data_IF_712748125717
#
_entry.id   IF_712748125717
#
_cell.length_a   1.000
_cell.length_b   1.000
_cell.length_c   1.000
_cell.angle_alpha   90.00
_cell.angle_beta   90.00
_cell.angle_gamma   90.00
#
_symmetry.space_group_name_H-M   'P 1'
#
loop_
_entity.id
_entity.type
_entity.pdbx_description
1 polymer ?
#
# COMPACT_ATOMS: atom_id res chain seq x y z
N UNK A 1 -15.86 17.63 -3.94
CA UNK A 1 -15.90 18.75 -4.53
C UNK A 1 -17.33 20.08 -4.40
N UNK A 2 -17.00 21.10 -4.73
CA UNK A 2 -17.78 22.25 -4.55
C UNK A 2 -17.53 22.90 -6.18
N UNK A 3 -19.03 22.54 -6.47
CA UNK A 3 -18.74 23.59 -8.34
C UNK A 3 -18.96 24.80 -7.91
N UNK A 4 -18.00 25.46 -8.69
CA UNK A 4 -17.67 27.12 -8.32
C UNK A 4 -18.16 27.92 -10.17
N UNK A 5 -19.02 27.11 -10.76
CA UNK A 5 -19.48 27.51 -12.06
C UNK A 5 -20.76 26.13 -12.69
N UNK A 6 -21.20 27.33 -13.36
CA UNK A 6 -22.80 26.75 -14.22
C UNK A 6 -21.95 25.63 -14.95
N UNK A 7 -20.98 25.48 -15.70
CA UNK A 7 -20.42 24.28 -16.44
C UNK A 7 -20.32 22.78 -15.08
N UNK A 8 -19.74 23.50 -14.11
CA UNK A 8 -19.15 22.58 -13.08
C UNK A 8 -20.49 22.35 -12.70
N UNK A 9 -21.38 22.34 -12.21
CA UNK A 9 -22.79 22.57 -11.73
C UNK A 9 -23.19 21.12 -12.69
N UNK A 10 -23.57 21.76 -14.27
CA UNK A 10 -23.89 20.39 -15.18
C UNK A 10 -23.24 19.45 -14.95
N UNK A 11 -21.69 19.45 -14.92
CA UNK A 11 -21.17 17.89 -14.94
C UNK A 11 -21.34 17.29 -13.32
N UNK A 12 -21.82 18.09 -12.78
CA UNK A 12 -22.01 17.19 -11.50
C UNK A 12 -23.89 16.69 -11.40
N UNK A 13 -24.89 17.66 -12.68
CA UNK A 13 -25.68 16.36 -12.51
C UNK A 13 -25.57 15.53 -13.14
N UNK A 14 -24.74 15.45 -14.60
CA UNK A 14 -24.63 14.51 -15.55
C UNK A 14 -24.60 13.22 -14.65
N UNK A 15 -23.29 13.47 -13.54
CA UNK A 15 -22.77 12.31 -13.06
C UNK A 15 -23.20 11.56 -12.22
N UNK A 16 -24.75 12.33 -11.82
CA UNK A 16 -25.79 11.58 -10.82
C UNK A 16 -26.87 11.18 -11.78
N UNK A 17 -27.04 11.03 -13.11
CA UNK A 17 -27.83 10.61 -13.81
C UNK A 17 -27.57 9.24 -13.82
N UNK A 18 -28.97 8.30 -13.36
CA UNK A 18 -29.26 7.08 -13.51
C UNK A 18 -29.25 6.65 -14.98
N UNK A 19 -29.80 7.33 -15.28
CA UNK A 19 -30.37 6.65 -16.73
C UNK A 19 -28.92 6.36 -17.88
N UNK A 20 -27.48 6.89 -17.61
CA UNK A 20 -26.37 6.63 -17.79
C UNK A 20 -25.87 5.98 -17.21
N UNK A 21 -24.91 5.22 -18.55
CA UNK A 21 -23.69 4.15 -17.76
C UNK A 21 -22.68 4.93 -17.40
N UNK A 22 -21.73 4.32 -16.96
CA UNK A 22 -20.61 4.99 -16.21
C UNK A 22 -19.70 5.94 -17.88
N UNK A 23 -19.62 4.96 -18.70
CA UNK A 23 -19.15 5.65 -19.74
C UNK A 23 -19.82 6.71 -20.54
N UNK A 24 -20.82 6.57 -20.57
CA UNK A 24 -21.83 7.29 -21.04
C UNK A 24 -21.60 8.96 -20.34
N UNK A 25 -21.54 8.76 -19.33
CA UNK A 25 -20.91 9.90 -18.26
C UNK A 25 -19.68 10.43 -18.23
N UNK A 26 -18.85 10.10 -18.80
CA UNK A 26 -17.55 10.28 -18.81
C UNK A 26 -17.38 10.87 -20.13
N UNK A 27 -17.84 10.56 -21.41
CA UNK A 27 -18.42 10.89 -22.36
C UNK A 27 -18.62 12.50 -22.57
N UNK A 28 -20.13 12.64 -21.72
CA UNK A 28 -20.89 13.67 -21.78
C UNK A 28 -20.23 14.69 -20.75
N UNK A 29 -19.66 14.43 -19.78
CA UNK A 29 -18.47 15.28 -19.26
C UNK A 29 -17.17 15.78 -19.93
N UNK A 30 -16.81 14.78 -20.57
CA UNK A 30 -15.31 15.04 -20.72
C UNK A 30 -15.76 16.37 -22.08
N UNK A 31 -17.24 15.83 -22.98
CA UNK A 31 -18.26 16.65 -24.03
C UNK A 31 -18.03 18.01 -23.40
N UNK A 32 -18.96 18.14 -22.12
CA UNK A 32 -19.75 19.90 -21.69
C UNK A 32 -18.27 20.34 -20.95
N UNK A 33 -17.25 19.71 -20.78
CA UNK A 33 -16.02 20.41 -19.91
C UNK A 33 -15.35 21.90 -20.20
N UNK A 34 -15.25 21.85 -21.47
CA UNK A 34 -14.76 22.52 -22.62
C UNK A 34 -15.57 23.18 -23.58
N UNK A 35 -17.07 23.99 -23.28
CA UNK A 35 -17.71 24.62 -24.48
C UNK A 35 -17.37 25.59 -25.34
N UNK A 36 -16.05 25.71 -25.50
CA UNK A 36 -15.61 26.46 -26.43
C UNK A 36 -14.84 25.67 -27.82
N UNK A 37 -14.65 24.33 -27.28
CA UNK A 37 -14.26 23.49 -28.26
C UNK A 37 -14.49 23.35 -29.85
N UNK A 38 -16.05 23.51 -29.60
CA UNK A 38 -16.97 22.44 -30.82
C UNK A 38 -17.96 23.70 -30.68
N UNK A 39 -17.97 25.08 -30.59
CA UNK A 39 -19.22 25.89 -30.60
C UNK A 39 -18.83 27.13 -30.78
N UNK A 40 -19.73 27.63 -32.25
CA UNK A 40 -18.85 29.03 -33.07
C UNK A 40 -19.71 29.75 -32.07
N UNK A 41 -19.71 30.07 -30.67
CA UNK A 41 -19.82 31.43 -30.26
C UNK A 41 -19.99 32.50 -30.98
N UNK A 42 -21.13 33.07 -31.81
CA UNK A 42 -21.70 34.01 -32.96
C UNK A 42 -20.60 35.76 -32.27
N UNK A 43 -19.54 35.17 -31.97
CA UNK A 43 -18.63 36.56 -31.55
C UNK A 43 -19.29 37.56 -32.89
N UNK A 44 -19.11 38.54 -32.27
CA UNK A 44 -19.84 39.74 -33.05
C UNK A 44 -21.65 40.18 -33.50
N UNK A 45 -21.96 39.80 -32.85
CA UNK A 45 -23.31 39.79 -32.87
C UNK A 45 -24.08 40.55 -31.74
N UNK A 46 -24.53 41.79 -31.02
CA UNK A 46 -25.48 42.22 -30.16
C UNK A 46 -25.97 40.84 -29.62
N UNK A 47 -26.55 41.03 -28.11
CA UNK A 47 -26.94 39.71 -28.03
C UNK A 47 -26.22 38.39 -27.99
N UNK A 48 -24.71 38.10 -28.43
CA UNK A 48 -23.99 37.20 -28.24
C UNK A 48 -23.84 37.01 -26.82
N UNK A 49 -24.79 35.75 -25.90
CA UNK A 49 -24.57 35.31 -24.46
C UNK A 49 -23.07 34.87 -24.73
N UNK A 50 -22.12 35.22 -23.77
CA UNK A 50 -20.94 34.95 -23.14
C UNK A 50 -20.34 33.47 -23.12
N UNK A 51 -20.07 32.61 -23.71
CA UNK A 51 -19.51 31.02 -23.39
C UNK A 51 -19.84 31.10 -22.28
N UNK A 52 -20.36 29.80 -21.38
CA UNK A 52 -20.19 29.48 -20.40
C UNK A 52 -18.82 29.11 -19.56
N UNK A 53 -18.04 29.41 -18.36
CA UNK A 53 -16.97 29.21 -18.16
C UNK A 53 -16.66 27.73 -18.17
N UNK A 54 -15.99 27.12 -18.71
CA UNK A 54 -14.55 26.38 -18.70
C UNK A 54 -14.94 25.62 -17.33
N UNK A 55 -14.83 24.44 -16.72
CA UNK A 55 -14.95 23.61 -15.42
C UNK A 55 -13.16 23.68 -15.42
N UNK A 56 -12.94 23.72 -14.25
CA UNK A 56 -11.69 23.40 -13.55
C UNK A 56 -11.20 21.57 -14.03
N UNK A 57 -9.60 21.86 -14.61
CA UNK A 57 -9.47 20.62 -15.08
C UNK A 57 -9.60 19.38 -13.68
N UNK A 58 -8.82 20.08 -12.75
CA UNK A 58 -8.97 19.25 -11.28
C UNK A 58 -10.55 18.94 -11.42
N UNK A 59 -11.46 19.61 -11.19
CA UNK A 59 -13.16 18.84 -11.21
C UNK A 59 -13.51 17.71 -12.00
N UNK A 60 -13.26 18.29 -13.19
CA UNK A 60 -13.40 17.06 -13.88
C UNK A 60 -12.77 15.97 -14.29
N UNK A 61 -11.38 15.94 -13.17
CA UNK A 61 -10.90 14.95 -13.53
C UNK A 61 -11.17 13.82 -11.93
N UNK A 62 -11.61 14.71 -11.15
CA UNK A 62 -12.51 14.37 -10.25
C UNK A 62 -13.90 13.77 -9.78
N UNK A 63 -14.42 14.46 -10.83
CA UNK A 63 -15.71 14.02 -10.53
C UNK A 63 -15.63 12.59 -11.84
N UNK A 64 -14.50 12.31 -12.75
CA UNK A 64 -14.48 11.20 -13.29
C UNK A 64 -14.32 10.59 -12.65
N UNK A 65 -13.25 10.49 -11.84
CA UNK A 65 -12.22 9.30 -10.96
C UNK A 65 -13.77 9.20 -10.05
N UNK A 66 -14.90 9.72 -9.58
CA UNK A 66 -15.62 9.47 -8.63
C UNK A 66 -16.92 8.82 -9.43
N UNK A 67 -16.78 8.40 -10.77
CA UNK A 67 -18.01 7.45 -11.46
C UNK A 67 -17.68 5.99 -11.16
N UNK A 68 -16.15 5.98 -10.39
CA UNK A 68 -16.03 4.67 -10.71
C UNK A 68 -15.40 3.90 -9.25
N UNK A 69 -15.48 2.57 -8.77
CA UNK A 69 -14.97 2.12 -7.81
C UNK A 69 -13.54 2.40 -8.32
N UNK A 70 -12.31 2.95 -7.71
CA UNK A 70 -10.99 2.54 -8.00
C UNK A 70 -10.05 1.70 -6.68
N UNK A 71 -9.45 0.68 -6.99
CA UNK A 71 -8.93 0.02 -5.81
C UNK A 71 -7.22 -0.25 -5.67
N UNK A 72 -7.07 0.18 -4.29
CA UNK A 72 -5.03 -0.30 -4.65
C UNK A 72 -5.28 -1.44 -3.23
N UNK A 73 -3.57 -1.86 -3.77
CA UNK A 73 -3.23 -2.52 -2.46
C UNK A 73 -2.10 -1.47 -2.25
N UNK A 74 -2.04 -1.44 -0.59
CA UNK A 74 -0.83 -1.06 -0.05
C UNK A 74 -0.11 -2.40 0.52
N UNK A 75 1.18 -2.12 0.42
CA UNK A 75 1.88 -3.17 0.92
C UNK A 75 3.08 -2.50 2.32
N UNK A 76 2.97 -3.39 3.48
CA UNK A 76 3.78 -2.46 4.21
C UNK A 76 5.06 -3.51 4.74
N UNK A 77 6.07 -2.79 5.53
CA UNK A 77 7.16 -3.11 6.26
C UNK A 77 7.61 -2.67 7.06
N UNK A 78 7.53 -3.74 8.05
CA UNK A 78 8.12 -3.10 9.81
C UNK A 78 9.08 -3.28 10.24
N UNK A 79 10.08 -2.84 10.36
CA UNK A 79 11.36 -3.15 11.27
C UNK A 79 11.16 -3.78 12.42
N UNK A 80 12.50 -4.61 12.37
CA UNK A 80 12.60 -5.40 13.82
C UNK A 80 12.40 -3.85 14.95
N UNK A 81 11.78 -3.84 15.88
CA UNK A 81 11.85 -2.98 16.92
C UNK A 81 10.68 -2.05 16.83
N UNK A 82 9.66 -2.07 15.51
CA UNK A 82 8.60 -1.58 15.58
C UNK A 82 7.40 -1.69 16.30
N UNK A 83 6.91 -0.58 17.46
CA UNK A 83 6.04 -0.34 18.43
C UNK A 83 4.99 -0.99 17.84
N UNK A 84 4.41 -2.43 19.11
CA UNK A 84 3.02 -2.83 18.91
C UNK A 84 2.34 -2.15 19.21
N UNK A 85 0.91 -2.51 18.90
CA UNK A 85 -0.70 -1.66 19.66
C UNK A 85 -1.26 -2.94 19.55
N UNK A 86 -2.31 -3.10 20.23
CA UNK A 86 -3.44 -4.04 21.36
C UNK A 86 -5.07 -4.08 20.38
N UNK A 87 -5.67 -4.80 20.49
CA UNK A 87 -6.63 -4.71 19.53
C UNK A 87 -7.62 -3.78 19.62
N UNK A 88 -7.18 -2.79 20.38
CA UNK A 88 -8.00 -1.25 20.19
C UNK A 88 -7.38 -0.23 19.76
N UNK A 89 -5.86 -0.58 18.90
CA UNK A 89 -5.20 0.27 18.59
C UNK A 89 -4.40 1.29 19.97
N UNK A 90 -4.60 0.62 20.91
CA UNK A 90 -3.73 1.14 22.01
C UNK A 90 -2.12 0.48 22.21
N UNK A 91 -1.09 1.81 22.36
CA UNK A 91 -0.10 1.11 22.70
C UNK A 91 0.07 0.16 23.77
N UNK A 92 0.80 -1.25 22.89
CA UNK A 92 0.81 -2.53 23.84
C UNK A 92 1.91 -2.66 24.90
N UNK A 93 1.97 -2.77 26.31
CA UNK A 93 2.78 -3.03 27.00
C UNK A 93 3.07 -3.88 28.13
N UNK A 94 3.72 -5.06 28.42
CA UNK A 94 4.35 -5.99 29.13
C UNK A 94 5.72 -5.77 30.17
N UNK A 95 5.31 -5.79 31.46
CA UNK A 95 5.80 -5.53 32.44
C UNK A 95 6.53 -4.41 32.30
N UNK A 96 5.54 -3.61 31.76
CA UNK A 96 6.13 -2.02 32.06
C UNK A 96 7.23 -1.34 31.02
N UNK A 97 7.25 -2.01 29.77
CA UNK A 97 7.77 -2.24 28.90
C UNK A 97 7.05 -2.17 27.53
N UNK A 98 7.24 -1.12 26.35
CA UNK A 98 6.75 -1.10 25.16
C UNK A 98 6.52 -2.77 24.83
N UNK A 99 5.77 -2.92 24.03
CA UNK A 99 5.83 -4.11 22.95
C UNK A 99 6.31 -3.83 21.95
N UNK A 100 7.30 -4.67 20.83
CA UNK A 100 7.64 -4.47 19.94
C UNK A 100 7.91 -5.58 19.01
N UNK A 101 8.00 -5.58 17.61
CA UNK A 101 8.25 -6.65 16.58
C UNK A 101 9.43 -6.97 16.83
N UNK A 102 9.83 -8.30 17.37
CA UNK A 102 11.09 -8.67 17.34
C UNK A 102 11.95 -9.23 15.56
N UNK A 103 11.00 -9.38 14.69
CA UNK A 103 11.89 -10.12 13.63
C UNK A 103 10.97 -8.73 12.77
N UNK A 104 11.01 -7.78 12.60
CA UNK A 104 10.26 -7.16 12.03
C UNK A 104 8.71 -8.03 10.98
N UNK A 105 7.56 -7.14 10.38
CA UNK A 105 6.46 -7.78 9.83
C UNK A 105 6.67 -7.06 8.32
N UNK A 106 5.99 -7.99 7.54
CA UNK A 106 5.40 -8.13 5.91
C UNK A 106 3.89 -8.15 5.92
N UNK A 107 3.28 -7.46 5.47
CA UNK A 107 1.95 -8.05 4.99
C UNK A 107 1.29 -6.44 3.86
N UNK A 108 -0.02 -7.05 3.75
CA UNK A 108 -0.94 -6.11 2.78
C UNK A 108 -2.25 -5.53 3.51
N UNK A 109 -2.44 -4.48 2.40
CA UNK A 109 -3.69 -3.90 2.93
C UNK A 109 -5.16 -3.91 1.75
N UNK A 110 -5.73 -4.31 1.49
CA UNK A 110 -6.74 -3.66 0.04
C UNK A 110 -7.62 -2.86 0.39
N UNK A 111 -7.45 -1.72 -0.56
CA UNK A 111 -9.04 -0.85 -0.46
C UNK A 111 -9.77 -0.40 -1.41
N UNK A 112 -10.59 0.02 -1.24
CA UNK A 112 -11.80 0.08 -2.22
C UNK A 112 -12.53 1.37 -2.19
N UNK A 113 -11.99 2.38 -3.15
CA UNK A 113 -12.36 4.01 -2.59
C UNK A 113 -13.72 3.67 -3.74
N UNK A 114 -14.90 4.03 -3.19
CA UNK A 114 -16.42 4.11 -3.82
C UNK A 114 -16.14 5.59 -4.17
N UNK A 115 -17.76 5.59 -5.05
CA UNK A 115 -18.44 6.79 -5.85
C UNK A 115 -18.68 7.99 -4.98
N UNK A 116 -18.68 7.85 -3.92
CA UNK A 116 -18.87 9.35 -2.80
C UNK A 116 -17.49 9.41 -1.64
N UNK A 117 -16.27 8.97 -2.32
CA UNK A 117 -14.56 9.19 -1.46
C UNK A 117 -15.01 7.92 -0.01
N UNK A 118 -16.62 7.65 -0.16
CA UNK A 118 -15.81 5.66 0.96
C UNK A 118 -14.90 5.14 1.03
N UNK A 119 -13.94 5.38 1.69
CA UNK A 119 -12.66 3.98 1.32
C UNK A 119 -13.37 3.23 2.32
N UNK A 120 -13.11 1.66 1.90
CA UNK A 120 -12.84 0.64 2.90
C UNK A 120 -11.59 -0.34 2.43
N UNK A 121 -11.29 -0.03 3.54
CA UNK A 121 -9.70 -1.17 3.49
C UNK A 121 -10.17 -2.61 4.70
N UNK A 122 -9.02 -3.12 4.28
CA UNK A 122 -9.10 -4.34 4.98
C UNK A 122 -7.65 -4.93 5.00
N UNK A 123 -6.52 -5.62 5.81
CA UNK A 123 -5.74 -6.04 6.33
C UNK A 123 -5.58 -7.31 5.91
N UNK A 124 -4.52 -8.45 5.44
CA UNK A 124 -4.20 -9.29 5.65
C UNK A 124 -2.89 -9.92 5.80
N UNK A 125 -2.42 -10.29 7.47
CA UNK A 125 -0.93 -10.51 7.36
C UNK A 125 -1.23 -11.94 7.84
N UNK A 126 0.56 -12.59 8.13
CA UNK A 126 0.24 -13.87 8.69
C UNK A 126 1.78 -14.08 9.47
N UNK A 127 1.00 -14.40 11.19
CA UNK A 127 1.81 -14.66 12.09
C UNK A 127 1.46 -15.90 12.93
N UNK A 128 2.33 -16.57 13.76
CA UNK A 128 2.32 -17.42 14.38
C UNK A 128 1.02 -17.04 15.40
N UNK A 129 0.17 -18.41 15.55
CA UNK A 129 -0.44 -17.90 16.59
C UNK A 129 -0.19 -18.03 17.97
N UNK A 130 1.28 -18.42 18.22
CA UNK A 130 1.75 -18.29 19.67
C UNK A 130 3.23 -17.76 19.15
N UNK A 131 3.94 -16.89 20.03
CA UNK A 131 5.10 -16.26 19.75
C UNK A 131 5.99 -17.66 19.25
N UNK A 132 7.19 -17.63 18.47
CA UNK A 132 7.98 -18.94 18.03
C UNK A 132 8.51 -18.68 16.77
N UNK A 133 9.37 -19.51 15.99
CA UNK A 133 9.50 -19.28 14.88
C UNK A 133 8.40 -20.57 13.75
N UNK A 134 8.17 -21.40 15.05
CA UNK A 134 7.50 -22.45 13.97
C UNK A 134 6.02 -22.72 14.80
N UNK A 135 4.91 -23.57 13.36
CA UNK A 135 3.99 -23.79 14.48
C UNK A 135 2.55 -23.31 13.69
N UNK A 136 1.49 -23.38 14.28
CA UNK A 136 0.15 -23.22 13.39
C UNK A 136 0.20 -21.03 13.55
N UNK A 137 -0.34 -21.21 12.15
CA UNK A 137 -0.45 -19.73 12.02
C UNK A 137 -1.86 -19.50 11.99
N UNK A 138 -1.98 -18.11 11.77
CA UNK A 138 -3.34 -17.23 11.61
C UNK A 138 -2.93 -15.79 11.00
N UNK A 139 -4.12 -15.92 9.77
CA UNK A 139 -4.40 -14.73 9.19
C UNK A 139 -4.60 -13.80 9.80
N UNK A 140 -4.59 -12.47 10.24
CA UNK A 140 -5.10 -11.01 10.60
C UNK A 140 -5.70 -10.05 9.61
N UNK A 141 -6.86 -9.52 10.32
CA UNK A 141 -7.27 -7.97 9.89
C UNK A 141 -6.48 -7.04 10.31
N UNK A 142 -5.85 -7.22 11.32
CA UNK A 142 -6.03 -6.12 12.28
C UNK A 142 -3.80 -5.32 11.96
N UNK A 143 -3.50 -5.77 11.31
CA UNK A 143 -1.39 -5.41 11.27
C UNK A 143 -1.71 -3.79 10.77
N UNK A 144 -2.67 -3.38 10.65
CA UNK A 144 -2.35 -2.15 10.05
C UNK A 144 -2.91 -1.24 11.06
N UNK A 145 -3.68 -2.26 12.14
CA UNK A 145 -3.88 -1.28 13.89
C UNK A 145 -2.59 -1.87 14.53
N UNK A 146 -2.20 -3.03 14.22
CA UNK A 146 -1.00 -3.41 15.52
C UNK A 146 0.38 -2.72 15.49
N UNK A 147 0.44 -2.81 13.97
CA UNK A 147 2.16 -1.87 13.65
C UNK A 147 1.82 -0.65 13.81
N UNK A 148 2.35 0.13 14.63
CA UNK A 148 2.70 1.76 15.17
C UNK A 148 3.57 1.70 13.74
N UNK A 149 3.40 3.09 12.63
CA UNK A 149 4.23 3.59 11.91
C UNK A 149 5.50 2.94 10.88
N UNK A 150 4.90 1.55 10.76
CA UNK A 150 5.80 0.63 9.62
C UNK A 150 6.75 1.51 9.01
N UNK A 151 7.49 1.04 8.62
CA UNK A 151 9.20 1.42 8.29
C UNK A 151 9.14 1.94 6.99
N UNK A 152 8.03 1.05 6.34
CA UNK A 152 7.89 1.39 4.92
C UNK A 152 6.59 0.93 4.14
N UNK A 153 6.21 1.92 3.09
CA UNK A 153 5.10 1.13 2.79
C UNK A 153 4.93 1.35 1.19
N UNK A 154 4.04 0.75 0.41
CA UNK A 154 3.78 1.24 -1.40
C UNK A 154 2.42 1.00 -1.68
N UNK A 155 1.66 1.63 -1.95
CA UNK A 155 0.66 1.89 -2.31
C UNK A 155 0.42 1.94 -4.18
N UNK A 156 -0.57 1.10 -4.17
CA UNK A 156 -0.61 0.74 -6.15
C UNK A 156 -2.10 0.74 -5.95
N UNK A 157 -2.42 1.64 -7.10
CA UNK A 157 -3.56 1.36 -7.95
C UNK A 157 -3.89 0.15 -8.25
N UNK A 158 -4.50 -0.64 -8.40
CA UNK A 158 -4.84 -2.07 -8.88
C UNK A 158 -5.82 -2.36 -9.76
N UNK A 159 -6.50 -3.01 -10.75
CA UNK A 159 -7.61 -3.73 -11.69
C UNK A 159 -8.50 -4.05 -10.36
N UNK A 160 -9.53 -3.91 -10.52
CA UNK A 160 -10.58 -4.82 -9.96
C UNK A 160 -10.60 -6.28 -9.93
N UNK A 161 -10.06 -6.73 -10.78
CA UNK A 161 -9.75 -8.36 -11.00
C UNK A 161 -8.73 -8.73 -10.32
N UNK A 162 -7.57 -7.98 -9.87
CA UNK A 162 -6.38 -7.59 -8.99
C UNK A 162 -6.92 -7.84 -7.53
N UNK A 163 -7.94 -6.66 -7.06
CA UNK A 163 -8.09 -6.54 -6.18
C UNK A 163 -9.11 -8.02 -5.59
N UNK A 164 -10.12 -8.27 -6.49
CA UNK A 164 -10.89 -9.32 -6.42
C UNK A 164 -10.12 -10.74 -5.73
N UNK A 165 -8.81 -11.08 -6.58
CA UNK A 165 -8.03 -12.50 -6.13
C UNK A 165 -7.18 -12.31 -4.82
N UNK A 166 -6.93 -10.70 -4.84
CA UNK A 166 -6.03 -10.52 -3.63
C UNK A 166 -6.86 -10.59 -2.27
N UNK A 167 -8.68 -10.21 -2.01
CA UNK A 167 -9.61 -10.44 -1.69
C UNK A 167 -9.97 -11.79 -1.37
N UNK A 168 -9.55 -12.77 -2.35
CA UNK A 168 -10.19 -14.06 -2.16
C UNK A 168 -9.05 -14.75 -1.43
N UNK A 169 -7.64 -14.64 -1.90
CA UNK A 169 -6.92 -15.17 -1.59
C UNK A 169 -7.28 -15.20 0.39
N UNK A 170 -6.71 -13.90 0.71
CA UNK A 170 -7.02 -13.15 2.01
C UNK A 170 -7.97 -13.93 3.08
N UNK A 171 -9.66 -13.61 2.30
CA UNK A 171 -10.68 -13.94 2.63
C UNK A 171 -10.78 -15.50 3.53
N UNK A 172 -10.65 -16.49 2.24
CA UNK A 172 -10.07 -18.02 2.35
C UNK A 172 -8.97 -18.09 3.55
N UNK A 173 -7.85 -17.92 3.26
CA UNK A 173 -6.86 -18.10 4.42
C UNK A 173 -7.24 -17.73 6.05
N UNK A 174 -7.99 -16.55 6.05
CA UNK A 174 -8.53 -15.97 7.41
C UNK A 174 -10.06 -16.76 7.84
N UNK A 175 -10.59 -17.77 7.31
CA UNK A 175 -11.72 -19.09 7.01
C UNK A 175 -10.50 -20.16 7.29
N UNK A 176 -9.44 -19.96 7.67
CA UNK A 176 -8.51 -21.39 8.17
C UNK A 176 -8.45 -22.49 6.97
N UNK A 177 -8.83 -21.97 5.77
CA UNK A 177 -9.08 -22.68 4.47
C UNK A 177 -6.83 -22.81 3.99
N UNK A 178 -6.69 -23.79 4.06
CA UNK A 178 -5.43 -23.99 3.09
C UNK A 178 -5.35 -24.00 1.79
N UNK A 179 -6.31 -23.74 1.34
CA UNK A 179 -6.82 -23.74 -0.69
C UNK A 179 -5.42 -23.03 -0.89
N UNK A 180 -5.02 -22.05 -0.64
CA UNK A 180 -4.40 -21.10 -1.69
C UNK A 180 -2.69 -20.89 -0.71
N UNK A 181 -2.39 -21.27 0.52
CA UNK A 181 -1.64 -20.96 1.30
C UNK A 181 -1.48 -22.22 2.71
N UNK A 182 -0.07 -22.77 3.05
CA UNK A 182 -0.12 -23.28 3.85
C UNK A 182 -0.37 -22.51 5.32
N UNK A 183 -1.26 -22.83 6.65
CA UNK A 183 -1.27 -22.30 8.02
C UNK A 183 -0.16 -22.77 8.68
N UNK A 184 0.79 -23.32 8.08
CA UNK A 184 1.96 -24.09 9.43
C UNK A 184 2.98 -23.00 9.07
N UNK A 185 3.27 -21.96 9.96
CA UNK A 185 4.22 -21.12 10.44
C UNK A 185 5.49 -21.45 10.60
N UNK A 186 6.61 -21.06 9.55
CA UNK A 186 7.95 -21.54 9.56
C UNK A 186 8.56 -19.95 9.43
N UNK A 187 8.80 -19.51 10.11
CA UNK A 187 9.87 -18.01 9.95
C UNK A 187 11.08 -17.90 8.77
N UNK A 188 11.15 -18.92 8.24
CA UNK A 188 12.45 -19.04 7.29
C UNK A 188 11.80 -19.41 6.34
N UNK A 189 10.87 -20.41 5.78
CA UNK A 189 9.87 -20.94 4.50
C UNK A 189 8.49 -20.55 4.03
N UNK A 190 7.88 -20.51 5.26
CA UNK A 190 6.15 -19.93 5.28
C UNK A 190 6.13 -18.93 6.32
N UNK A 191 6.30 -17.72 5.65
CA UNK A 191 5.97 -16.42 7.23
C UNK A 191 5.29 -15.69 6.71
N UNK A 192 5.39 -14.60 7.30
CA UNK A 192 4.98 -13.04 6.82
C UNK A 192 5.11 -12.60 5.23
N UNK A 193 6.02 -12.40 5.36
CA UNK A 193 6.89 -12.62 4.00
C UNK A 193 6.77 -13.61 2.41
N UNK A 194 6.39 -14.48 2.54
CA UNK A 194 5.77 -15.72 1.83
C UNK A 194 4.62 -15.16 1.48
N UNK A 195 3.61 -15.63 2.42
CA UNK A 195 1.93 -15.34 2.74
C UNK A 195 1.90 -13.93 1.53
N UNK A 196 2.35 -12.32 2.10
CA UNK A 196 2.44 -11.59 0.89
C UNK A 196 2.52 -11.99 -0.29
N UNK A 197 3.91 -12.32 -0.52
CA UNK A 197 4.31 -12.59 -2.06
C UNK A 197 3.43 -13.44 -2.65
N UNK A 198 2.89 -14.24 -2.32
CA UNK A 198 2.08 -15.48 -2.86
C UNK A 198 0.63 -15.24 -2.52
N UNK A 199 0.18 -14.16 -2.55
CA UNK A 199 -0.98 -13.03 -1.83
C UNK A 199 -1.16 -12.42 -3.85
N UNK A 200 -0.22 -11.35 -3.82
CA UNK A 200 0.69 -10.29 -4.56
C UNK A 200 0.33 -11.12 -6.20
N UNK A 201 1.33 -12.50 -5.89
CA UNK A 201 1.53 -13.32 -7.33
C UNK A 201 0.23 -14.32 -7.90
N UNK A 202 -0.79 -14.06 -6.83
CA UNK A 202 -2.03 -15.12 -6.89
C UNK A 202 -3.08 -13.82 -7.66
N UNK A 203 -2.54 -12.32 -7.53
CA UNK A 203 -3.16 -11.31 -8.24
C UNK A 203 -2.33 -10.69 -9.36
N UNK A 204 -1.45 -11.56 -10.07
CA UNK A 204 -0.93 -11.29 -11.05
C UNK A 204 0.22 -10.28 -10.79
N UNK A 205 0.61 -9.54 -9.23
CA UNK A 205 1.20 -8.71 -9.01
C UNK A 205 2.26 -9.02 -8.82
N UNK A 206 3.62 -9.40 -10.35
CA UNK A 206 4.87 -9.78 -10.07
C UNK A 206 5.85 -9.04 -9.87
N UNK A 207 7.16 -8.61 -9.17
CA UNK A 207 8.28 -7.66 -8.93
C UNK A 207 9.01 -8.06 -10.44
N UNK A 208 9.50 -6.94 -11.22
CA UNK A 208 10.47 -6.88 -12.27
C UNK A 208 11.82 -7.14 -11.21
N UNK A 209 13.22 -7.55 -12.17
CA UNK A 209 14.16 -7.76 -11.80
C UNK A 209 14.60 -6.13 -11.22
N UNK A 210 15.73 -6.26 -9.96
CA UNK A 210 16.10 -4.97 -9.10
C UNK A 210 17.45 -5.45 -8.87
N UNK A 211 18.57 -4.27 -8.88
CA UNK A 211 19.19 -4.13 -8.16
C UNK A 211 20.03 -4.89 -6.86
N UNK A 212 18.84 -5.53 -6.46
CA UNK A 212 19.64 -6.26 -5.13
C UNK A 212 18.99 -7.76 -5.10
N UNK A 213 19.10 -8.06 -6.66
CA UNK A 213 18.94 -9.07 -7.24
C UNK A 213 20.14 -9.67 -6.97
N UNK A 214 20.86 -10.05 -5.65
CA UNK A 214 22.20 -10.41 -6.04
C UNK A 214 22.14 -11.73 -5.83
N UNK A 215 21.48 -12.58 -5.63
CA UNK A 215 21.58 -13.66 -5.66
C UNK A 215 21.11 -14.18 -6.94
N UNK A 216 21.51 -15.40 -7.92
CA UNK A 216 21.00 -15.89 -9.31
C UNK A 216 20.10 -16.99 -8.84
N UNK A 217 19.79 -17.32 -7.51
CA UNK A 217 18.58 -17.65 -7.01
C UNK A 217 17.43 -16.62 -7.09
N UNK A 218 17.21 -15.64 -6.86
CA UNK A 218 16.17 -14.59 -7.03
C UNK A 218 16.03 -14.10 -8.09
N UNK A 219 16.92 -14.13 -9.23
CA UNK A 219 16.45 -13.75 -10.32
C UNK A 219 16.44 -14.95 -11.63
N UNK A 220 16.18 -16.57 -10.99
CA UNK A 220 15.77 -17.62 -11.95
C UNK A 220 14.01 -17.65 -10.46
N UNK A 221 14.33 -17.55 -9.84
CA UNK A 221 12.82 -17.39 -9.04
C UNK A 221 11.77 -16.69 -9.89
N UNK A 222 12.72 -15.26 -10.14
CA UNK A 222 11.66 -13.68 -10.95
C UNK A 222 11.00 -14.08 -11.96
N UNK A 223 12.16 -14.93 -12.80
CA UNK A 223 11.96 -15.44 -14.06
C UNK A 223 10.62 -16.86 -14.38
N UNK A 224 11.25 -17.76 -12.94
CA UNK A 224 9.83 -18.71 -12.80
C UNK A 224 8.42 -18.54 -12.27
N UNK A 225 8.17 -17.17 -12.09
CA UNK A 225 7.04 -16.41 -11.32
C UNK A 225 6.76 -17.27 -10.09
N UNK A 226 8.07 -17.58 -9.12
CA UNK A 226 7.81 -18.61 -8.21
C UNK A 226 9.06 -17.68 -6.95
N UNK A 227 8.89 -16.26 -7.20
CA UNK A 227 9.75 -15.33 -5.77
C UNK A 227 9.03 -15.42 -4.85
N UNK A 228 8.92 -15.45 -3.45
CA UNK A 228 8.77 -15.90 -2.44
C UNK A 228 9.22 -14.69 -1.24
N UNK A 229 9.99 -14.02 -1.63
CA UNK A 229 11.03 -12.54 -0.90
C UNK A 229 12.35 -12.99 -0.61
N UNK A 230 13.13 -12.46 0.36
CA UNK A 230 14.26 -12.43 0.75
C UNK A 230 13.50 -12.23 2.33
N UNK A 231 14.21 -13.64 3.24
CA UNK A 231 14.46 -13.58 4.03
C UNK A 231 14.36 -12.49 5.34
N UNK A 232 14.87 -11.53 4.78
CA UNK A 232 14.32 -9.93 5.94
C UNK A 232 13.55 -9.50 5.22
N UNK A 233 12.68 -8.83 6.60
CA UNK A 233 11.32 -7.80 5.43
C UNK A 233 12.19 -6.76 5.05
N UNK A 234 12.85 -6.16 5.59
CA UNK A 234 13.98 -5.19 4.96
C UNK A 234 14.16 -5.19 3.76
N UNK A 235 14.53 -6.17 3.30
CA UNK A 235 15.49 -6.67 1.92
C UNK A 235 14.49 -6.59 1.10
N UNK A 236 13.12 -6.93 0.94
CA UNK A 236 12.16 -7.17 0.35
C UNK A 236 11.93 -5.37 -0.49
N UNK A 237 12.25 -4.70 0.69
CA UNK A 237 11.56 -3.28 -0.17
C UNK A 237 12.20 -2.94 -1.66
N UNK A 238 13.16 -3.32 -1.67
CA UNK A 238 13.90 -3.17 -3.39
C UNK A 238 12.83 -4.11 -4.65
N UNK A 239 11.99 -5.21 -4.21
CA UNK A 239 11.26 -6.33 -4.73
C UNK A 239 9.74 -5.40 -4.86
N UNK A 240 9.63 -4.87 -3.81
CA UNK A 240 7.82 -4.12 -3.69
C UNK A 240 8.03 -2.91 -4.47
N UNK A 241 9.30 -2.35 -4.43
CA UNK A 241 9.22 -1.21 -5.42
C UNK A 241 9.72 -1.53 -7.22
N UNK A 242 9.87 -2.79 -7.00
CA UNK A 242 10.10 -3.13 -9.24
C UNK A 242 8.53 -3.62 -9.27
N UNK A 243 7.67 -3.80 -8.20
CA UNK A 243 6.12 -4.00 -8.99
C UNK A 243 5.53 -3.15 -10.23
N UNK A 244 5.65 -3.30 -11.41
CA UNK A 244 4.91 -2.88 -12.33
C UNK A 244 3.53 -2.26 -11.61
N UNK A 245 3.50 -0.98 -11.91
CA UNK A 245 1.63 -0.01 -11.26
C UNK A 245 0.95 -0.02 -12.57
N UNK A 246 -0.32 -1.06 -12.09
CA UNK A 246 -0.82 -1.27 -13.65
C UNK A 246 -1.29 0.26 -13.77
N UNK A 247 -1.89 1.36 -13.19
CA UNK A 247 -2.02 2.59 -14.01
C UNK A 247 -0.94 3.50 -13.32
N UNK A 248 0.21 3.54 -14.21
CA UNK A 248 1.79 4.47 -13.58
C UNK A 248 1.13 6.00 -13.30
N UNK A 249 0.26 6.32 -14.15
CA UNK A 249 0.28 7.87 -13.66
C UNK A 249 -0.76 8.45 -12.34
N UNK A 250 -1.62 7.23 -12.16
CA UNK A 250 -2.77 7.23 -10.52
C UNK A 250 -2.03 8.28 -9.60
N UNK A 251 -2.59 8.73 -9.23
CA UNK A 251 -2.69 9.59 -8.33
C UNK A 251 -2.50 9.03 -6.65
N UNK A 252 -2.97 7.48 -6.78
CA UNK A 252 -3.73 6.57 -5.82
C UNK A 252 -1.99 5.86 -5.54
N UNK A 253 -0.98 6.15 -6.21
CA UNK A 253 0.31 5.36 -6.48
C UNK A 253 1.34 6.41 -5.18
N UNK A 254 1.62 6.04 -4.29
CA UNK A 254 2.61 6.23 -3.28
C UNK A 254 3.48 5.27 -2.38
N UNK A 255 4.52 6.21 -2.27
CA UNK A 255 5.63 5.63 -1.15
C UNK A 255 6.17 6.26 0.25
N UNK A 256 5.78 5.78 0.99
CA UNK A 256 6.30 6.66 2.53
C UNK A 256 7.06 5.67 3.21
N UNK A 257 8.62 6.09 3.53
CA UNK A 257 8.74 5.38 5.13
C UNK A 257 8.86 6.49 5.80
N UNK A 258 8.65 5.67 7.03
CA UNK A 258 8.74 6.82 8.82
C UNK A 258 10.30 6.21 8.93
N UNK A 259 10.56 6.75 10.66
CA UNK A 259 11.65 6.32 10.89
C UNK A 259 12.27 5.35 11.24
N UNK A 260 13.15 5.03 11.38
CA UNK A 260 13.65 3.71 11.70
C UNK A 260 13.15 4.00 13.26
N UNK A 261 12.69 2.50 13.81
CA UNK A 261 12.45 2.63 15.32
C UNK A 261 13.89 1.98 16.08
N UNK A 262 13.80 2.26 17.54
CA UNK A 262 14.79 2.04 18.39
C UNK A 262 15.41 0.68 18.57
N UNK A 263 15.88 0.10 18.00
CA UNK A 263 16.25 -1.08 18.79
C UNK A 263 17.29 -2.03 19.75
N UNK A 264 16.75 -2.73 19.67
CA UNK A 264 18.14 -3.62 20.58
C UNK A 264 19.09 -4.28 20.07
N UNK A 265 20.13 -4.73 20.75
CA UNK A 265 21.13 -5.58 19.74
C UNK A 265 20.98 -6.14 19.29
N UNK A 266 20.46 -7.61 19.34
CA UNK A 266 19.78 -8.33 18.45
C UNK A 266 18.78 -8.19 17.39
N UNK A 267 17.91 -7.02 17.63
CA UNK A 267 16.93 -7.07 16.46
C UNK A 267 17.69 -5.74 15.33
N UNK A 268 18.97 -5.05 15.72
CA UNK A 268 19.91 -4.76 15.13
C UNK A 268 20.31 -5.92 13.97
N UNK A 269 20.85 -7.21 14.97
CA UNK A 269 21.97 -8.15 14.26
C UNK A 269 20.56 -8.92 13.19
N UNK A 270 19.54 -8.94 13.68
CA UNK A 270 18.62 -9.26 12.67
C UNK A 270 18.21 -8.45 11.78
N UNK A 271 18.40 -7.42 11.35
CA UNK A 271 17.75 -6.43 10.81
C UNK A 271 19.00 -5.99 9.83
N UNK A 272 20.08 -6.47 10.24
CA UNK A 272 21.61 -6.11 9.43
C UNK A 272 21.71 -6.31 8.21
N UNK A 273 21.32 -5.11 7.41
CA UNK A 273 21.47 -5.39 5.61
C UNK A 273 23.01 -5.86 5.38
N UNK A 274 23.54 -6.49 4.60
CA UNK A 274 24.50 -7.06 3.91
C UNK A 274 25.27 -5.54 3.41
N UNK A 275 24.30 -4.92 2.42
CA UNK A 275 24.63 -3.53 1.82
C UNK A 275 25.27 -2.42 2.87
N UNK A 276 24.85 -2.21 3.59
CA UNK A 276 25.67 -1.42 5.06
C UNK A 276 26.55 -1.20 5.63
N UNK A 277 27.81 -1.00 4.35
CA UNK A 277 29.16 -0.68 4.37
C UNK A 277 29.51 0.47 4.63
N UNK A 278 28.86 1.92 4.61
CA UNK A 278 29.18 2.91 4.53
C UNK A 278 28.36 4.30 5.55
N UNK A 279 27.22 3.62 5.94
CA UNK A 279 26.07 4.88 7.05
C UNK A 279 26.13 4.66 7.87
N UNK A 280 26.38 3.40 8.90
CA UNK A 280 25.93 3.16 10.30
C UNK A 280 27.11 3.32 11.51
N UNK A 281 28.08 2.93 10.93
CA UNK A 281 29.22 3.42 11.84
C UNK A 281 29.51 4.87 12.42
N UNK A 282 29.20 5.50 12.26
CA UNK A 282 29.28 6.90 12.87
C UNK A 282 28.32 6.92 13.96
N UNK A 283 27.08 6.79 13.67
CA UNK A 283 26.30 6.90 14.85
C UNK A 283 26.71 5.89 16.27
N UNK A 284 26.87 5.15 16.04
CA UNK A 284 27.62 4.02 17.53
C UNK A 284 28.64 4.58 17.85
N UNK A 285 29.70 5.61 17.40
CA UNK A 285 30.76 6.21 18.13
C UNK A 285 30.30 7.30 18.62
N UNK A 286 29.19 8.18 18.19
CA UNK A 286 28.65 9.15 19.30
C UNK A 286 27.77 8.58 20.35
N UNK A 287 27.39 7.40 20.50
CA UNK A 287 26.70 7.41 21.89
C UNK A 287 27.34 6.50 22.97
N UNK A 288 28.66 6.08 22.79
CA UNK A 288 29.69 5.53 23.61
C UNK A 288 30.19 6.84 23.87
N UNK A 289 30.10 8.30 24.13
CA UNK A 289 30.82 9.07 24.33
C UNK A 289 30.11 10.11 25.29
N UNK A 290 28.90 9.75 25.90
CA UNK A 290 27.69 10.19 26.83
C UNK A 290 27.70 9.34 28.20
N UNK A 291 28.49 8.79 28.37
CA UNK A 291 28.32 7.88 29.93
C UNK A 291 29.48 7.52 30.22
N UNK A 292 29.78 8.56 30.57
CA UNK A 292 31.14 8.60 31.64
C UNK A 292 30.52 9.01 33.01
N UNK A 293 30.56 8.23 33.89
CA UNK A 293 29.60 8.42 35.12
C UNK A 293 30.50 9.67 36.29
N UNK A 294 29.96 10.82 36.23
CA UNK A 294 30.87 11.55 37.55
C UNK A 294 30.43 10.76 38.86
N UNK A 295 31.57 10.57 39.58
CA UNK A 295 31.31 9.67 40.69
C UNK A 295 32.34 11.13 41.67
N UNK A 296 31.68 11.34 42.94
CA UNK A 296 31.61 11.94 43.61
C UNK A 296 33.08 13.35 43.87
#
# INVERSE_FOLDING_TARGET
MHPENKTEELLEYISKKDSLTVEQKKQEIEKFAHPDKNSNYNAGQACATCPPSHARKEFVDELINSLESRYAVTIYTAYPGTPLNDNDGKPEFKEGKRVVSEAGHMWLEISKIQKNNINTSKSYGFAPKKSGITGAGSVTDKDTHHYENPYYRRKIEIKKDQYNRLKEFGDTATKESEKYFDLYYNGATNSCIDFTWQALRHAGLIPESTWNDFSRYNKEKKKAGKFDGDLKVINNIPHIKSIPTPFPDSELNSEKYNQKPDRTMLQWILSKNDDDKNGDSVEVANRKHDSAPNHV
#
